data_IF_925279228264
#
_entry.id   IF_925279228264
#
_cell.length_a   1.000
_cell.length_b   1.000
_cell.length_c   1.000
_cell.angle_alpha   90.00
_cell.angle_beta   90.00
_cell.angle_gamma   90.00
#
_symmetry.space_group_name_H-M   'P 1'
#
loop_
_entity.id
_entity.type
_entity.pdbx_description
1 polymer ?
#
# COMPACT_ATOMS: atom_id res chain seq x y z
N UNK A 1 -0.13 -6.39 -0.54
CA UNK A 1 1.01 -7.76 -0.49
C UNK A 1 0.52 -8.93 0.82
N UNK A 2 0.26 -10.16 0.72
CA UNK A 2 -0.09 -11.08 1.59
C UNK A 2 0.48 -10.87 3.25
N UNK A 3 -0.23 -11.35 4.19
CA UNK A 3 0.42 -10.68 5.41
C UNK A 3 0.79 -12.28 5.59
N UNK A 4 1.95 -12.85 6.37
CA UNK A 4 2.48 -14.51 7.07
C UNK A 4 2.44 -14.38 8.43
N UNK A 5 2.39 -14.59 9.50
CA UNK A 5 2.57 -14.91 10.55
C UNK A 5 3.72 -15.84 10.39
N UNK A 6 4.93 -15.76 11.06
CA UNK A 6 6.42 -16.73 11.20
C UNK A 6 6.17 -17.19 12.48
N UNK A 7 6.86 -17.89 12.91
CA UNK A 7 6.75 -18.59 14.63
C UNK A 7 8.23 -19.00 14.19
N UNK A 8 9.64 -18.93 14.99
CA UNK A 8 10.49 -18.95 15.59
C UNK A 8 10.96 -18.66 16.74
N UNK A 9 11.36 -19.94 17.47
CA UNK A 9 11.71 -20.03 19.03
C UNK A 9 10.93 -19.01 19.78
N UNK A 10 9.41 -19.45 19.83
CA UNK A 10 8.36 -18.89 20.58
C UNK A 10 8.28 -17.83 20.35
N UNK A 11 8.97 -16.77 19.37
CA UNK A 11 8.55 -15.74 19.00
C UNK A 11 7.57 -15.88 17.59
N UNK A 12 6.88 -15.02 17.79
CA UNK A 12 5.78 -15.03 16.33
C UNK A 12 5.17 -13.25 15.98
N UNK A 13 5.82 -13.08 14.61
CA UNK A 13 5.20 -11.64 14.06
C UNK A 13 4.82 -12.19 12.52
N UNK A 14 4.02 -10.55 12.49
CA UNK A 14 3.83 -11.08 11.02
C UNK A 14 4.52 -9.96 9.74
N UNK A 15 5.09 -10.80 8.85
CA UNK A 15 5.66 -10.32 7.51
C UNK A 15 4.78 -10.10 6.37
N UNK A 16 4.87 -8.94 5.60
CA UNK A 16 4.14 -8.80 4.98
C UNK A 16 4.86 -8.75 3.21
N UNK A 17 4.93 -10.06 2.69
CA UNK A 17 5.79 -10.66 1.34
C UNK A 17 4.07 -11.21 0.35
N UNK A 18 5.11 -10.87 -1.08
CA UNK A 18 4.23 -11.92 -2.58
C UNK A 18 3.93 -12.81 -1.98
N UNK A 19 5.03 -13.66 -1.53
CA UNK A 19 4.83 -14.92 -1.03
C UNK A 19 5.57 -15.59 0.50
N UNK A 20 5.15 -17.05 0.72
CA UNK A 20 6.07 -17.35 1.90
C UNK A 20 7.81 -17.53 1.98
N UNK A 21 7.63 -17.81 0.46
CA UNK A 21 9.23 -17.94 0.76
C UNK A 21 9.76 -16.10 1.21
N UNK A 22 9.60 -15.69 0.40
CA UNK A 22 9.96 -14.29 0.75
C UNK A 22 9.72 -13.27 1.98
N UNK A 23 8.30 -14.16 2.98
CA UNK A 23 8.47 -13.67 3.73
C UNK A 23 9.10 -13.87 5.14
N UNK A 24 9.78 -14.98 4.79
CA UNK A 24 10.62 -16.56 5.69
C UNK A 24 11.95 -15.46 5.64
N UNK A 25 12.44 -15.35 3.97
CA UNK A 25 13.39 -14.53 3.68
C UNK A 25 13.84 -12.83 4.22
N UNK A 26 12.56 -12.59 4.01
CA UNK A 26 12.77 -11.12 5.35
C UNK A 26 12.71 -11.23 6.34
N UNK A 27 12.57 -12.54 6.85
CA UNK A 27 12.01 -12.44 8.83
C UNK A 27 13.50 -12.79 8.88
N UNK A 28 14.44 -13.55 8.22
CA UNK A 28 15.48 -13.93 8.61
C UNK A 28 16.44 -13.00 8.47
N UNK A 29 16.31 -12.20 7.48
CA UNK A 29 17.12 -11.34 7.30
C UNK A 29 17.04 -9.89 8.58
N UNK A 30 16.26 -9.71 8.32
CA UNK A 30 15.51 -8.77 9.77
C UNK A 30 15.95 -9.20 11.29
N UNK A 31 15.84 -10.14 11.91
CA UNK A 31 16.57 -10.78 12.77
C UNK A 31 17.72 -11.17 13.20
N UNK A 32 18.61 -10.97 11.83
CA UNK A 32 20.39 -11.55 12.07
C UNK A 32 20.65 -12.59 12.19
N UNK A 33 19.20 -13.63 11.78
CA UNK A 33 19.49 -14.68 11.99
C UNK A 33 21.16 -15.78 11.57
N UNK A 34 21.35 -15.08 10.42
CA UNK A 34 22.14 -15.41 9.56
C UNK A 34 23.74 -15.83 10.17
N UNK A 35 23.66 -14.81 11.69
CA UNK A 35 24.69 -15.21 12.18
C UNK A 35 24.94 -16.45 12.90
N UNK A 36 23.65 -17.04 13.28
CA UNK A 36 23.50 -18.29 13.83
C UNK A 36 23.22 -19.27 13.70
N UNK A 37 22.55 -19.12 12.09
CA UNK A 37 22.46 -20.41 11.41
C UNK A 37 22.00 -20.07 9.63
N UNK A 38 22.49 -21.01 8.80
CA UNK A 38 22.09 -21.16 7.66
C UNK A 38 20.57 -20.89 7.16
N UNK A 39 20.19 -20.23 6.26
CA UNK A 39 18.74 -19.79 5.86
C UNK A 39 17.83 -21.46 5.92
N UNK A 40 18.61 -22.59 5.04
CA UNK A 40 18.07 -23.38 5.09
C UNK A 40 17.70 -24.67 6.23
N UNK A 41 18.71 -24.07 7.23
CA UNK A 41 17.79 -24.89 8.42
C UNK A 41 17.13 -24.24 9.25
N UNK A 42 17.12 -22.69 9.11
CA UNK A 42 16.12 -21.74 9.76
C UNK A 42 14.67 -21.99 9.01
N UNK A 43 14.50 -22.04 7.66
CA UNK A 43 13.43 -22.61 6.95
C UNK A 43 12.40 -23.99 7.38
N UNK A 44 13.09 -24.50 8.03
CA UNK A 44 12.68 -26.04 8.49
C UNK A 44 12.35 -25.72 9.51
N UNK A 45 12.70 -25.06 10.64
CA UNK A 45 11.95 -24.97 11.84
C UNK A 45 11.64 -23.51 12.15
N UNK A 46 11.26 -22.55 11.06
CA UNK A 46 10.41 -21.68 11.12
C UNK A 46 8.51 -22.38 10.88
N UNK A 47 7.85 -22.32 11.37
CA UNK A 47 6.55 -22.24 11.22
C UNK A 47 6.23 -20.85 10.55
N UNK A 48 5.21 -21.51 9.22
CA UNK A 48 4.87 -20.02 8.11
C UNK A 48 3.07 -20.20 7.83
N UNK A 49 2.40 -18.87 8.43
CA UNK A 49 1.05 -19.43 8.30
C UNK A 49 0.42 -18.26 7.41
N UNK A 50 -0.24 -18.57 5.91
CA UNK A 50 -0.93 -16.84 5.86
C UNK A 50 -1.90 -16.71 6.42
N UNK A 51 -1.75 -15.59 6.99
CA UNK A 51 -3.15 -14.87 8.12
C UNK A 51 -3.99 -13.90 6.98
N UNK A 52 -3.57 -13.35 6.36
CA UNK A 52 -3.87 -12.18 5.16
C UNK A 52 -3.66 -12.54 4.12
N UNK A 53 -4.59 -12.76 3.03
CA UNK A 53 -4.31 -12.83 1.52
C UNK A 53 -4.94 -11.86 0.89
N UNK A 54 -4.05 -10.68 0.18
CA UNK A 54 -4.36 -9.88 -0.33
C UNK A 54 -5.53 -9.67 -1.52
N UNK A 55 -6.19 -8.26 -0.47
CA UNK A 55 -7.53 -8.22 -1.82
C UNK A 55 -7.22 -6.67 -1.67
N UNK A 56 -7.79 -6.68 -3.24
CA UNK A 56 -7.84 -5.19 -4.12
C UNK A 56 -8.52 -4.20 -2.96
N UNK A 57 -9.37 -4.08 -1.86
CA UNK A 57 -9.96 -3.34 -1.33
C UNK A 57 -9.08 -3.25 0.19
N UNK A 58 -8.01 -3.76 0.37
CA UNK A 58 -6.36 -3.85 1.35
C UNK A 58 -5.90 -2.39 1.27
N UNK A 59 -5.89 -1.89 -0.51
CA UNK A 59 -5.30 -0.71 -0.69
C UNK A 59 -5.85 0.42 0.27
N UNK A 60 -7.56 0.51 -0.21
CA UNK A 60 -8.44 1.98 0.62
C UNK A 60 -8.12 2.01 1.87
N UNK A 61 -7.70 3.23 2.27
CA UNK A 61 -7.81 3.92 3.48
C UNK A 61 -8.87 3.38 4.13
N UNK A 62 -9.15 2.78 5.46
CA UNK A 62 -10.13 2.48 6.63
C UNK A 62 -10.38 4.25 7.55
N UNK A 63 -9.29 4.54 7.19
CA UNK A 63 -10.01 6.01 7.87
C UNK A 63 -10.04 6.86 7.06
N UNK A 64 -11.42 7.14 6.73
CA UNK A 64 -12.39 8.05 6.37
C UNK A 64 -12.11 8.99 6.33
N UNK A 65 -11.93 9.55 7.89
CA UNK A 65 -11.88 10.84 8.80
C UNK A 65 -10.50 11.65 8.41
N UNK A 66 -9.55 10.77 8.32
CA UNK A 66 -8.29 11.80 7.67
C UNK A 66 -8.28 11.94 6.64
N UNK A 67 -8.69 11.32 5.16
CA UNK A 67 -8.94 11.50 3.31
C UNK A 67 -10.24 12.63 3.91
N UNK A 68 -11.15 13.04 4.48
CA UNK A 68 -12.03 13.77 4.01
C UNK A 68 -11.15 15.33 4.77
N UNK A 69 -10.53 15.18 5.82
CA UNK A 69 -9.81 16.27 6.04
C UNK A 69 -8.75 16.85 5.48
N UNK A 70 -8.03 15.79 4.46
CA UNK A 70 -7.08 16.17 3.79
C UNK A 70 -7.67 17.07 2.78
N UNK A 71 -8.70 16.50 2.12
CA UNK A 71 -9.57 16.94 1.28
C UNK A 71 -10.02 18.76 1.40
N UNK A 72 -10.38 18.91 2.55
CA UNK A 72 -10.90 20.10 2.75
C UNK A 72 -9.59 20.90 3.14
N UNK A 73 -8.38 20.61 3.55
CA UNK A 73 -6.99 21.26 3.60
C UNK A 73 -6.96 21.84 2.14
N UNK A 74 -6.76 20.68 1.85
CA UNK A 74 -6.00 20.68 0.25
C UNK A 74 -7.27 21.68 -1.26
N UNK A 75 -8.58 21.42 -0.70
CA UNK A 75 -9.61 22.35 -1.44
C UNK A 75 -9.99 21.42 -3.02
N UNK A 76 -10.06 20.71 -1.99
CA UNK A 76 -10.51 19.20 -3.54
C UNK A 76 -11.64 18.74 -2.92
N UNK A 77 -12.53 18.84 -2.32
CA UNK A 77 -13.62 18.19 -1.32
C UNK A 77 -14.68 17.72 -2.46
N UNK A 78 -14.08 17.52 -4.08
CA UNK A 78 -15.10 16.59 -5.13
C UNK A 78 -14.41 15.49 -5.09
N UNK A 79 -13.19 15.26 -4.41
CA UNK A 79 -12.52 14.28 -4.51
C UNK A 79 -13.21 13.10 -3.14
N UNK A 80 -12.70 11.82 -4.20
CA UNK A 80 -13.25 10.33 -3.40
C UNK A 80 -12.64 9.09 -3.18
N UNK A 81 -12.78 8.57 -2.41
CA UNK A 81 -12.26 7.03 -2.38
C UNK A 81 -12.84 6.41 -3.76
N UNK A 82 -12.13 5.90 -4.46
CA UNK A 82 -12.58 4.93 -5.81
C UNK A 82 -12.33 6.20 -6.99
N UNK A 83 -11.67 7.39 -7.16
CA UNK A 83 -12.11 8.20 -8.14
C UNK A 83 -10.50 7.96 -8.98
N UNK A 84 -11.30 7.77 -10.70
CA UNK A 84 -10.03 7.76 -11.65
C UNK A 84 -9.33 9.03 -11.18
N UNK A 85 -7.73 9.24 -11.35
CA UNK A 85 -6.95 10.41 -11.74
C UNK A 85 -5.58 9.70 -12.76
N UNK A 86 -5.04 11.13 -13.13
CA UNK A 86 -3.96 10.89 -13.87
C UNK A 86 -2.87 11.63 -13.33
N UNK A 87 -1.70 11.26 -12.70
CA UNK A 87 -0.96 11.65 -11.67
C UNK A 87 0.81 11.70 -12.76
N UNK A 88 1.37 12.94 -13.17
CA UNK A 88 2.43 13.35 -14.30
C UNK A 88 2.52 11.88 -15.09
N UNK A 89 1.39 11.67 -16.06
CA UNK A 89 0.92 10.91 -17.08
C UNK A 89 0.61 9.54 -17.07
N UNK A 90 0.55 9.14 -15.34
CA UNK A 90 0.23 7.41 -15.08
C UNK A 90 -1.08 7.46 -14.30
N UNK A 91 -1.85 6.82 -15.08
CA UNK A 91 -3.62 6.73 -14.21
C UNK A 91 -3.35 5.78 -13.28
N UNK A 92 -4.62 5.96 -12.42
CA UNK A 92 -4.52 5.19 -11.03
C UNK A 92 -5.93 5.99 -10.70
N UNK A 93 -6.08 4.87 -9.11
CA UNK A 93 -7.52 5.24 -8.55
C UNK A 93 -7.08 5.89 -6.85
N UNK A 94 -7.53 7.26 -6.87
CA UNK A 94 -7.47 7.32 -5.11
C UNK A 94 -7.87 6.44 -4.71
N UNK A 95 -7.11 5.84 -4.10
CA UNK A 95 -7.37 4.81 -1.87
C UNK A 95 -7.02 5.28 -1.29
N UNK A 96 -6.93 6.77 -0.59
CA UNK A 96 -6.50 7.27 0.45
C UNK A 96 -5.79 8.67 0.47
N UNK A 97 -4.99 8.64 1.49
CA UNK A 97 -4.08 9.84 1.97
C UNK A 97 -3.34 9.72 2.93
N UNK A 98 -2.35 10.30 2.86
CA UNK A 98 -1.59 9.77 4.21
C UNK A 98 -0.96 11.15 4.97
N UNK A 99 -0.32 11.12 6.19
CA UNK A 99 -0.26 12.09 7.18
C UNK A 99 0.28 13.61 6.51
N UNK A 100 0.63 13.66 5.14
CA UNK A 100 1.43 15.00 4.82
C UNK A 100 0.30 15.65 4.24
N UNK A 101 -0.71 15.78 3.82
CA UNK A 101 -1.89 15.51 3.91
C UNK A 101 -1.82 15.40 1.75
N UNK A 102 -1.07 14.28 1.46
CA UNK A 102 -1.11 13.73 -0.11
C UNK A 102 -2.47 12.52 -0.23
N UNK A 103 -2.01 12.51 -1.40
CA UNK A 103 -3.03 11.44 -1.88
C UNK A 103 -2.67 10.11 -1.78
N UNK A 104 -2.96 8.80 -1.85
CA UNK A 104 -2.30 7.53 -2.38
C UNK A 104 -3.25 7.23 -3.23
N UNK A 105 -2.34 7.02 -4.33
CA UNK A 105 -2.90 6.20 -5.40
C UNK A 105 -2.37 5.32 -5.76
N UNK A 106 -3.09 3.82 -6.31
CA UNK A 106 -2.75 3.24 -6.82
C UNK A 106 -2.87 3.22 -8.17
N UNK A 107 -1.89 3.19 -9.23
CA UNK A 107 -1.54 3.23 -10.19
C UNK A 107 -1.96 2.14 -11.54
N UNK A 108 -2.37 2.21 -12.19
CA UNK A 108 -2.44 0.80 -13.26
C UNK A 108 -1.71 -0.19 -13.46
N UNK A 109 -2.14 -1.66 -13.06
CA UNK A 109 -1.14 -2.70 -12.95
C UNK A 109 -0.03 -2.72 -11.45
N UNK A 110 -0.73 -1.74 -11.01
CA UNK A 110 0.52 -2.08 -8.91
C UNK A 110 -0.62 -2.43 -8.69
N UNK A 111 0.16 -2.81 -7.10
CA UNK A 111 -0.33 -3.32 -6.51
C UNK A 111 -0.54 -3.14 -4.62
N UNK A 112 0.28 -1.80 -4.94
CA UNK A 112 0.83 -0.82 -3.75
C UNK A 112 0.46 0.70 -4.40
N UNK A 113 0.26 1.23 -3.38
CA UNK A 113 0.02 2.61 -3.30
C UNK A 113 1.36 3.71 -3.30
N UNK A 114 1.20 5.20 -4.03
CA UNK A 114 2.09 5.83 -4.17
C UNK A 114 1.54 6.61 -3.83
N UNK A 115 2.77 8.02 -3.14
CA UNK A 115 2.57 9.21 -2.62
C UNK A 115 2.27 10.22 -3.64
N UNK A 116 0.92 10.85 -3.77
CA UNK A 116 0.97 11.92 -5.09
C UNK A 116 0.26 13.13 -4.17
N UNK A 117 1.04 14.44 -4.68
CA UNK A 117 0.89 15.60 -4.03
C UNK A 117 -0.71 16.32 -4.74
N UNK A 118 -1.29 16.46 -3.89
CA UNK A 118 -2.86 16.60 -4.83
C UNK A 118 -3.14 17.25 -5.62
N UNK A 119 -2.29 18.69 -5.94
CA UNK A 119 -1.58 19.48 -6.83
C UNK A 119 -0.81 19.09 -8.05
N UNK A 120 -0.06 17.98 -7.96
CA UNK A 120 1.39 18.10 -8.76
C UNK A 120 1.28 17.50 -9.95
N UNK A 121 0.65 18.17 -11.17
CA UNK A 121 0.80 17.55 -11.98
C UNK A 121 -0.82 16.21 -12.39
N UNK A 122 -1.66 16.64 -11.58
CA UNK A 122 -3.14 15.79 -11.72
C UNK A 122 -3.62 16.30 -12.12
N UNK A 123 -5.08 15.39 -12.85
CA UNK A 123 -6.39 15.69 -13.73
C UNK A 123 -7.14 14.44 -12.78
N UNK A 124 -8.68 15.10 -12.28
CA UNK A 124 -9.29 14.10 -11.66
C UNK A 124 -10.41 13.91 -12.65
N UNK A 125 -10.88 12.61 -12.62
CA UNK A 125 -12.03 12.35 -13.58
C UNK A 125 -13.49 11.97 -13.07
N UNK A 126 -14.61 12.00 -13.40
CA UNK A 126 -15.39 11.57 -12.98
C UNK A 126 -16.02 9.91 -13.49
N UNK A 127 -16.77 9.27 -13.52
CA UNK A 127 -17.23 7.99 -13.32
C UNK A 127 -17.19 7.65 -14.86
N UNK A 128 -17.40 8.98 -15.70
CA UNK A 128 -18.09 8.64 -17.10
C UNK A 128 -16.67 9.07 -18.00
N UNK A 129 -15.34 9.45 -16.94
CA UNK A 129 -13.99 9.62 -17.64
C UNK A 129 -13.96 11.38 -18.07
N UNK A 130 -14.81 12.05 -18.02
CA UNK A 130 -14.77 13.51 -17.94
C UNK A 130 -13.76 14.26 -17.17
N UNK A 131 -12.93 14.76 -17.30
CA UNK A 131 -12.05 15.85 -16.34
C UNK A 131 -12.70 16.57 -15.61
N UNK A 132 -12.62 16.85 -14.10
CA UNK A 132 -13.40 17.69 -13.24
C UNK A 132 -12.54 18.70 -13.29
N UNK A 133 -11.01 18.82 -12.74
CA UNK A 133 -10.08 19.21 -12.38
C UNK A 133 -8.57 18.95 -13.00
N UNK A 134 -8.10 19.76 -13.32
CA UNK A 134 -6.41 19.76 -13.50
C UNK A 134 -6.16 20.58 -12.73
N UNK A 135 -4.84 20.30 -12.42
CA UNK A 135 -3.28 21.47 -11.65
C UNK A 135 -2.27 20.48 -12.54
N UNK A 136 -1.68 21.95 -12.53
CA UNK A 136 -0.11 21.66 -13.70
C UNK A 136 1.19 22.17 -13.14
N UNK A 137 0.98 21.88 -11.26
CA UNK A 137 2.07 22.96 -11.32
C UNK A 137 3.01 21.99 -9.98
#
# INVERSE_FOLDING_TARGET
MNTYALTFRDHTENEVAATAGKAKYSFFLGHEIGDSMEFGDFVKSVECKLVHKFHVRDLFTENIKDFERMKSLRGIEFAHLGMKVEVNGKKGVIVGSNRSLNLDVCFEGEHWKSNCHPWYKVRYFDNHGKLIKEFMD
#
